data_IF_807523196880
#
_entry.id   IF_807523196880
#
_cell.length_a   1.000
_cell.length_b   1.000
_cell.length_c   1.000
_cell.angle_alpha   90.00
_cell.angle_beta   90.00
_cell.angle_gamma   90.00
#
_symmetry.space_group_name_H-M   'P 1'
#
loop_
_entity.id
_entity.type
_entity.pdbx_description
1 polymer ?
#
# COMPACT_ATOMS: atom_id res chain seq x y z
N UNK A 1 -21.52 27.91 1.57
CA UNK A 1 -22.99 27.95 1.33
C UNK A 1 -22.89 27.53 0.10
N UNK A 2 -22.18 27.10 -0.82
CA UNK A 2 -22.09 26.17 -2.14
C UNK A 2 -22.19 25.01 -1.30
N UNK A 3 -21.39 24.43 -1.18
CA UNK A 3 -21.74 22.86 -0.52
C UNK A 3 -22.81 22.29 -0.31
N UNK A 4 -23.79 23.15 0.34
CA UNK A 4 -25.36 22.14 1.06
C UNK A 4 -26.02 21.86 0.03
N UNK A 5 -26.38 22.60 -1.46
CA UNK A 5 -26.94 22.29 -2.68
C UNK A 5 -26.52 21.54 -3.32
N UNK A 6 -25.30 20.96 -3.37
CA UNK A 6 -24.66 19.94 -4.25
C UNK A 6 -24.67 18.41 -3.04
N UNK A 7 -24.56 18.78 -2.13
CA UNK A 7 -24.53 17.48 -1.49
C UNK A 7 -26.01 17.08 -1.27
N UNK A 8 -26.79 18.01 -0.83
CA UNK A 8 -28.67 17.46 -1.37
C UNK A 8 -28.51 16.91 -2.39
N UNK A 9 -28.29 17.73 -3.73
CA UNK A 9 -28.63 17.19 -5.16
C UNK A 9 -28.26 15.48 -4.88
N UNK A 10 -26.90 15.06 -4.49
CA UNK A 10 -25.77 13.94 -4.58
C UNK A 10 -26.93 13.13 -3.63
N UNK A 11 -27.55 13.50 -2.12
CA UNK A 11 -27.66 12.65 -1.21
C UNK A 11 -29.47 12.30 -2.21
N UNK A 12 -30.11 13.19 -2.78
CA UNK A 12 -31.07 12.69 -3.29
C UNK A 12 -31.21 11.80 -4.56
N UNK A 13 -30.03 11.88 -5.57
CA UNK A 13 -29.58 11.00 -6.39
C UNK A 13 -29.47 9.94 -5.82
N UNK A 14 -28.08 9.48 -4.70
CA UNK A 14 -28.34 8.43 -3.87
C UNK A 14 -29.58 7.61 -3.44
N UNK A 15 -30.63 8.19 -2.80
CA UNK A 15 -31.63 8.05 -2.04
C UNK A 15 -32.32 6.81 -3.54
N UNK A 16 -32.72 7.96 -4.44
CA UNK A 16 -33.23 7.32 -5.91
C UNK A 16 -32.31 6.09 -6.91
N UNK A 17 -31.36 6.30 -6.66
CA UNK A 17 -30.36 4.88 -6.38
C UNK A 17 -31.18 3.75 -6.38
N UNK A 18 -31.65 2.85 -8.00
CA UNK A 18 -32.13 1.88 -7.84
C UNK A 18 -31.16 0.85 -8.18
N UNK A 19 -31.71 -0.63 -7.46
CA UNK A 19 -30.78 -1.52 -6.90
C UNK A 19 -30.82 -2.22 -8.59
N UNK A 20 -31.82 -2.34 -9.39
CA UNK A 20 -31.93 -3.04 -11.08
C UNK A 20 -30.70 -2.30 -11.47
N UNK A 21 -29.99 -0.82 -11.25
CA UNK A 21 -29.72 -0.07 -12.21
C UNK A 21 -28.31 -1.19 -11.75
N UNK A 22 -27.54 -1.05 -12.68
CA UNK A 22 -26.06 -2.08 -12.49
C UNK A 22 -25.26 -1.09 -11.75
N UNK A 23 -24.45 -1.57 -11.03
CA UNK A 23 -22.89 -0.73 -10.37
C UNK A 23 -22.67 0.01 -11.16
N UNK A 24 -22.07 -0.42 -12.92
CA UNK A 24 -21.53 1.24 -13.17
C UNK A 24 -21.89 2.12 -13.18
N UNK A 25 -23.55 2.13 -13.33
CA UNK A 25 -23.62 3.27 -13.40
C UNK A 25 -24.08 4.46 -11.82
N UNK A 26 -23.55 3.45 -10.92
CA UNK A 26 -23.37 4.25 -9.40
C UNK A 26 -22.86 5.62 -9.61
N UNK A 27 -23.20 6.62 -9.19
CA UNK A 27 -22.41 7.86 -9.18
C UNK A 27 -21.02 8.35 -8.41
N UNK A 28 -20.17 7.05 -8.78
CA UNK A 28 -18.70 6.94 -8.00
C UNK A 28 -17.90 8.80 -8.08
N UNK A 29 -18.02 9.03 -9.24
CA UNK A 29 -17.50 10.16 -9.32
C UNK A 29 -18.22 11.85 -8.46
N UNK A 30 -19.47 11.54 -8.46
CA UNK A 30 -20.06 12.03 -7.41
C UNK A 30 -19.77 12.36 -6.06
N UNK A 31 -19.77 11.14 -5.88
CA UNK A 31 -19.33 10.95 -4.45
C UNK A 31 -17.97 11.24 -3.93
N UNK A 32 -17.02 10.59 -5.01
CA UNK A 32 -15.53 11.00 -4.61
C UNK A 32 -15.57 12.13 -4.64
N UNK A 33 -15.90 13.48 -5.80
CA UNK A 33 -15.96 14.64 -5.48
C UNK A 33 -16.47 15.16 -4.13
N UNK A 34 -17.24 15.32 -3.81
CA UNK A 34 -17.66 15.10 -2.45
C UNK A 34 -16.45 14.97 -1.37
N UNK A 35 -16.24 14.06 -1.24
CA UNK A 35 -15.13 13.54 -0.14
C UNK A 35 -13.93 13.94 -0.54
N UNK A 36 -13.42 14.34 -1.46
CA UNK A 36 -12.64 15.06 -2.09
C UNK A 36 -12.82 17.08 -1.32
N UNK A 37 -13.76 17.56 -1.27
CA UNK A 37 -14.26 18.64 -1.15
C UNK A 37 -14.56 18.93 0.48
N UNK A 38 -14.83 17.82 1.01
CA UNK A 38 -14.84 18.07 2.49
C UNK A 38 -13.88 17.48 3.43
N UNK A 39 -13.40 16.15 2.92
CA UNK A 39 -12.88 15.41 3.64
C UNK A 39 -14.00 14.01 4.29
N UNK A 40 -13.44 12.74 3.63
CA UNK A 40 -14.30 12.25 4.34
C UNK A 40 -14.73 12.39 5.51
N UNK A 41 -13.98 12.33 6.66
CA UNK A 41 -14.48 12.76 7.81
C UNK A 41 -15.36 13.85 8.30
N UNK A 42 -15.45 14.85 7.19
CA UNK A 42 -16.06 15.51 7.33
C UNK A 42 -17.74 15.78 6.10
N UNK A 43 -17.58 14.44 5.34
CA UNK A 43 -18.88 14.55 4.45
C UNK A 43 -20.37 14.72 4.93
N UNK A 44 -20.94 15.11 4.14
CA UNK A 44 -22.20 15.54 4.65
C UNK A 44 -23.14 14.32 5.00
N UNK A 45 -23.31 14.76 6.31
CA UNK A 45 -24.26 13.56 6.92
C UNK A 45 -25.75 13.30 6.32
N UNK A 46 -26.41 13.76 5.55
CA UNK A 46 -27.38 13.63 4.21
C UNK A 46 -26.20 12.19 3.04
N UNK A 47 -25.65 12.80 2.77
CA UNK A 47 -24.88 11.66 1.98
C UNK A 47 -24.53 10.84 2.30
N UNK A 48 -23.94 10.11 3.46
CA UNK A 48 -23.91 9.07 4.55
C UNK A 48 -25.00 8.34 4.49
N UNK A 49 -25.98 9.74 5.36
CA UNK A 49 -27.37 8.55 5.47
C UNK A 49 -27.71 8.28 4.30
N UNK A 50 -27.61 8.56 3.34
CA UNK A 50 -28.42 7.61 1.75
C UNK A 50 -26.99 6.74 1.39
N UNK A 51 -26.26 6.91 1.58
CA UNK A 51 -24.96 5.99 1.08
C UNK A 51 -25.25 4.63 2.36
N UNK A 52 -25.49 4.81 3.75
CA UNK A 52 -25.78 3.85 4.27
C UNK A 52 -26.93 2.95 4.23
N UNK A 53 -28.10 3.56 3.78
CA UNK A 53 -29.08 3.07 3.30
C UNK A 53 -29.34 2.32 2.15
N UNK A 54 -28.82 2.82 0.98
CA UNK A 54 -28.08 1.69 -0.02
C UNK A 54 -27.42 0.87 -0.10
N UNK A 55 -26.51 0.96 0.71
CA UNK A 55 -26.02 -0.69 1.48
C UNK A 55 -26.73 -1.18 2.43
N UNK A 56 -27.58 -0.64 3.28
CA UNK A 56 -28.66 -1.58 3.95
C UNK A 56 -29.78 -2.53 2.91
N UNK A 57 -30.07 -1.80 1.62
CA UNK A 57 -30.90 -2.46 0.73
C UNK A 57 -30.43 -3.15 0.00
N UNK A 58 -29.73 -2.79 -0.57
CA UNK A 58 -29.12 -3.94 -1.74
C UNK A 58 -28.89 -5.40 -1.38
N UNK A 59 -29.21 -6.56 -2.01
CA UNK A 59 -29.18 -7.55 -2.36
C UNK A 59 -27.67 -7.98 -2.02
N UNK A 60 -27.13 -8.94 -1.40
CA UNK A 60 -25.89 -9.98 -1.35
C UNK A 60 -25.27 -10.08 -2.92
N UNK A 61 -24.24 -9.94 -3.43
CA UNK A 61 -23.60 -9.87 -4.26
C UNK A 61 -23.36 -11.60 -4.97
N UNK A 62 -24.16 -11.54 -6.19
CA UNK A 62 -23.82 -12.91 -7.31
C UNK A 62 -22.56 -13.16 -7.19
N UNK A 63 -22.21 -14.28 -7.31
CA UNK A 63 -20.64 -14.94 -7.28
C UNK A 63 -20.16 -14.39 -8.15
N UNK A 64 -18.86 -13.92 -8.57
CA UNK A 64 -18.40 -13.21 -9.71
C UNK A 64 -18.74 -11.96 -10.16
N UNK A 65 -19.82 -11.63 -9.93
CA UNK A 65 -20.46 -10.04 -10.03
C UNK A 65 -19.31 -8.63 -9.70
N UNK A 66 -18.53 -8.39 -10.31
CA UNK A 66 -17.18 -7.89 -10.19
C UNK A 66 -17.72 -6.00 -10.18
N UNK A 67 -18.48 -5.54 -10.77
CA UNK A 67 -19.02 -4.15 -10.43
C UNK A 67 -19.83 -4.23 -9.40
N UNK A 68 -20.65 -5.00 -9.13
CA UNK A 68 -21.17 -5.26 -7.78
C UNK A 68 -19.76 -5.28 -6.21
N UNK A 69 -19.30 -6.08 -6.58
CA UNK A 69 -18.11 -5.98 -5.33
C UNK A 69 -17.34 -4.84 -5.28
N UNK A 70 -17.07 -4.45 -6.86
CA UNK A 70 -16.47 -2.50 -6.61
C UNK A 70 -17.41 -1.77 -5.77
N UNK A 71 -19.07 -1.75 -5.75
CA UNK A 71 -19.73 -0.90 -4.95
C UNK A 71 -19.32 -1.56 -3.72
N UNK A 72 -19.33 -2.32 -3.57
CA UNK A 72 -19.57 -3.39 -1.82
C UNK A 72 -18.33 -2.59 -1.23
N UNK A 73 -17.09 -3.20 -1.89
CA UNK A 73 -16.18 -2.78 -1.46
C UNK A 73 -16.11 -0.71 -0.82
N UNK A 74 -16.24 -0.18 -1.98
CA UNK A 74 -16.29 1.21 -2.29
C UNK A 74 -17.04 1.91 -0.83
N UNK A 75 -18.67 1.18 -0.63
CA UNK A 75 -19.21 1.67 0.62
C UNK A 75 -18.52 1.04 1.58
N UNK A 76 -18.05 0.20 1.61
CA UNK A 76 -16.97 -0.54 2.95
C UNK A 76 -16.06 0.78 3.23
N UNK A 77 -15.42 1.00 2.29
CA UNK A 77 -14.39 2.26 2.67
C UNK A 77 -14.94 3.38 2.73
N UNK A 78 -16.04 3.89 1.89
CA UNK A 78 -16.71 5.45 2.20
C UNK A 78 -17.06 5.59 4.01
N UNK A 79 -17.82 4.50 3.90
CA UNK A 79 -18.41 4.55 5.60
C UNK A 79 -17.95 4.14 6.77
N UNK A 80 -16.65 3.49 6.04
CA UNK A 80 -15.73 3.10 7.15
C UNK A 80 -15.91 4.02 8.79
N UNK A 81 -16.10 5.18 8.70
CA UNK A 81 -15.91 6.03 9.82
C UNK A 81 -17.33 5.99 10.12
N UNK A 82 -18.24 6.34 9.61
CA UNK A 82 -19.71 6.11 10.06
C UNK A 82 -20.14 5.17 10.36
N UNK A 83 -19.28 4.08 10.45
CA UNK A 83 -19.26 2.77 11.04
C UNK A 83 -18.65 2.31 12.65
N UNK A 84 -17.72 3.40 12.63
CA UNK A 84 -16.93 3.40 13.79
C UNK A 84 -15.98 2.38 13.79
N UNK A 85 -15.27 2.21 12.20
CA UNK A 85 -14.37 0.76 12.45
C UNK A 85 -13.16 1.67 12.26
N UNK A 86 -12.89 2.41 11.63
CA UNK A 86 -11.21 3.46 11.62
C UNK A 86 -9.99 2.60 10.97
N UNK A 87 -10.25 1.57 9.93
CA UNK A 87 -9.26 1.02 9.51
C UNK A 87 -8.37 1.55 8.18
N UNK A 88 -7.21 0.64 8.76
CA UNK A 88 -5.71 1.02 7.83
C UNK A 88 -6.40 0.99 6.27
N UNK A 89 -6.94 -0.32 5.84
CA UNK A 89 -7.37 -0.77 5.24
C UNK A 89 -8.18 0.29 4.11
N UNK A 90 -9.51 0.49 4.79
CA UNK A 90 -10.07 1.34 4.61
C UNK A 90 -9.31 2.87 4.25
N UNK A 91 -8.84 3.37 5.36
CA UNK A 91 -7.57 4.64 4.93
C UNK A 91 -7.37 4.75 3.81
N UNK A 92 -6.69 3.64 3.62
CA UNK A 92 -5.59 3.50 2.14
C UNK A 92 -6.57 3.00 0.68
N UNK A 93 -8.09 2.48 1.22
CA UNK A 93 -8.60 2.20 0.06
C UNK A 93 -7.69 0.98 -0.93
N UNK A 94 -7.41 0.31 0.02
CA UNK A 94 -6.12 -0.68 -0.88
C UNK A 94 -7.15 -2.11 -1.40
N UNK A 95 -8.07 -2.39 -0.93
CA UNK A 95 -9.23 -3.30 -1.65
C UNK A 95 -9.52 -3.22 -2.68
N UNK A 96 -10.02 -1.81 -2.92
CA UNK A 96 -9.99 -1.21 -4.11
C UNK A 96 -9.54 -1.29 -5.62
N UNK A 97 -8.36 -1.17 -5.02
CA UNK A 97 -6.71 -1.52 -6.54
C UNK A 97 -6.64 -2.68 -6.22
N UNK A 98 -6.90 -3.68 -5.15
CA UNK A 98 -6.61 -5.25 -5.51
C UNK A 98 -7.99 -5.61 -6.19
N UNK A 99 -9.00 -5.15 -6.32
CA UNK A 99 -10.45 -5.83 -6.53
C UNK A 99 -10.28 -6.72 -7.49
N UNK A 100 -10.59 -8.33 -7.59
CA UNK A 100 -10.31 -9.19 -8.44
C UNK A 100 -8.61 -9.76 -8.22
N UNK A 101 -7.64 -9.37 -7.54
CA UNK A 101 -6.26 -10.05 -7.08
C UNK A 101 -6.83 -11.09 -6.53
N UNK A 102 -7.46 -11.51 -5.52
CA UNK A 102 -8.33 -12.47 -4.25
C UNK A 102 -9.41 -12.81 -4.89
N UNK A 103 -9.77 -12.76 -6.08
CA UNK A 103 -11.50 -13.30 -7.00
C UNK A 103 -11.00 -14.51 -8.28
N UNK A 104 -10.20 -14.50 -8.44
CA UNK A 104 -9.14 -15.55 -9.13
C UNK A 104 -8.74 -16.89 -8.47
N UNK A 105 -8.78 -17.53 -8.13
CA UNK A 105 -8.14 -19.06 -7.92
C UNK A 105 -6.43 -18.76 -8.53
N UNK A 106 -6.17 -18.34 -9.12
CA UNK A 106 -5.08 -17.98 -9.75
C UNK A 106 -4.36 -17.33 -9.38
N UNK A 107 -3.34 -18.06 -8.00
CA UNK A 107 -2.06 -17.63 -7.72
C UNK A 107 -0.91 -17.19 -8.77
N UNK A 108 -1.21 -16.00 -9.07
CA UNK A 108 -0.04 -15.42 -10.34
C UNK A 108 1.23 -15.51 -9.35
N UNK A 109 2.16 -16.03 -10.44
CA UNK A 109 3.13 -16.42 -10.27
C UNK A 109 4.42 -15.02 -9.92
N UNK A 110 5.15 -15.43 -9.22
CA UNK A 110 6.23 -14.61 -8.66
C UNK A 110 6.04 -13.31 -9.78
N UNK A 111 6.50 -13.38 -10.52
CA UNK A 111 6.45 -12.66 -12.11
C UNK A 111 5.46 -11.79 -12.65
N UNK A 112 4.26 -12.43 -12.50
CA UNK A 112 2.36 -12.10 -12.46
C UNK A 112 2.63 -11.11 -11.95
N UNK A 113 3.03 -11.06 -10.35
CA UNK A 113 2.83 -10.14 -8.67
C UNK A 113 3.43 -8.78 -9.06
N UNK A 114 5.02 -8.96 -9.88
CA UNK A 114 5.91 -7.94 -9.82
C UNK A 114 5.54 -7.17 -11.12
N UNK A 115 4.93 -7.73 -11.91
CA UNK A 115 4.51 -7.10 -13.13
C UNK A 115 3.34 -6.11 -12.95
N UNK A 116 2.32 -7.06 -12.11
CA UNK A 116 1.01 -6.33 -11.37
C UNK A 116 1.60 -5.23 -10.61
N UNK A 117 2.35 -5.43 -9.77
CA UNK A 117 2.94 -4.24 -9.01
C UNK A 117 3.57 -2.78 -10.12
N UNK A 118 4.01 -3.29 -10.47
CA UNK A 118 4.92 -2.42 -11.88
C UNK A 118 3.67 -1.54 -12.34
N UNK A 119 2.47 -2.22 -12.83
CA UNK A 119 1.33 -1.57 -13.54
C UNK A 119 0.83 -0.48 -12.58
N UNK A 120 0.50 -0.93 -11.02
CA UNK A 120 -0.36 -0.23 -10.46
C UNK A 120 0.41 0.88 -9.51
N UNK A 121 1.96 0.58 -8.91
CA UNK A 121 2.94 1.79 -8.68
C UNK A 121 3.25 2.52 -9.95
N UNK A 122 3.20 2.13 -11.09
CA UNK A 122 3.36 3.29 -12.38
C UNK A 122 1.94 4.03 -12.49
N UNK A 123 1.01 3.44 -12.62
CA UNK A 123 -0.47 4.37 -11.96
C UNK A 123 -0.12 5.33 -10.96
N UNK A 124 -0.23 5.39 -9.75
CA UNK A 124 -0.22 5.56 -8.44
C UNK A 124 0.96 6.94 -8.83
N UNK A 125 2.14 6.53 -9.56
CA UNK A 125 2.70 7.79 -9.05
C UNK A 125 2.51 9.06 -10.54
N UNK A 126 2.20 8.07 -11.30
CA UNK A 126 1.09 9.02 -12.90
C UNK A 126 0.34 9.80 -12.11
N UNK A 127 -0.49 9.05 -11.61
CA UNK A 127 -1.86 9.92 -10.55
C UNK A 127 -1.02 11.17 -10.02
N UNK A 128 -0.22 10.57 -8.81
CA UNK A 128 0.09 11.81 -7.99
C UNK A 128 0.59 12.88 -8.88
N UNK A 129 1.89 12.75 -10.21
CA UNK A 129 2.14 13.52 -11.21
C UNK A 129 0.64 14.21 -11.28
N UNK A 130 -0.29 13.98 -12.10
CA UNK A 130 -1.09 14.87 -12.60
C UNK A 130 -1.17 15.50 -11.44
N UNK A 131 -1.83 14.59 -9.77
CA UNK A 131 -2.66 15.96 -9.22
C UNK A 131 -1.38 17.25 -9.22
N UNK A 132 -0.20 16.87 -8.46
CA UNK A 132 0.59 17.58 -8.17
C UNK A 132 0.38 18.96 -9.08
N UNK A 133 0.68 18.49 -10.66
CA UNK A 133 0.33 18.76 -12.10
C UNK A 133 -0.08 20.00 -12.20
N UNK A 134 -1.76 19.25 -11.96
CA UNK A 134 -2.59 20.44 -12.10
C UNK A 134 -3.21 21.06 -10.88
N UNK A 135 -2.41 20.84 -9.68
CA UNK A 135 -2.58 22.37 -9.02
C UNK A 135 -1.59 23.36 -9.39
N UNK A 136 -0.44 22.91 -10.07
CA UNK A 136 0.62 24.11 -10.52
C UNK A 136 0.37 24.62 -11.79
N UNK A 137 -0.64 24.15 -12.80
CA UNK A 137 -1.67 24.26 -13.84
C UNK A 137 -2.86 25.37 -13.76
N UNK A 138 -3.13 25.03 -12.32
CA UNK A 138 -4.58 25.49 -12.09
C UNK A 138 -5.84 24.73 -12.65
N UNK A 139 -5.56 23.42 -13.01
CA UNK A 139 -6.79 22.89 -13.43
C UNK A 139 -7.61 21.85 -12.87
N UNK A 140 -7.06 21.96 -11.65
CA UNK A 140 -8.07 21.70 -10.47
C UNK A 140 -7.98 22.65 -8.93
N UNK A 141 -9.06 22.43 -8.20
CA UNK A 141 -8.87 22.95 -6.82
C UNK A 141 -8.69 21.81 -5.32
N UNK A 142 -8.87 21.00 -5.74
CA UNK A 142 -8.57 19.49 -5.16
C UNK A 142 -8.05 20.07 -3.70
N UNK A 143 -8.26 19.54 -2.44
CA UNK A 143 -7.36 19.26 -1.09
C UNK A 143 -6.94 20.68 -0.92
N UNK A 144 -7.35 21.95 -1.15
CA UNK A 144 -6.78 23.19 -1.22
C UNK A 144 -6.31 23.92 0.20
N UNK A 145 -5.86 23.03 1.33
CA UNK A 145 -5.27 23.08 2.59
C UNK A 145 -3.94 22.89 2.71
N UNK A 146 -3.43 23.91 2.92
CA UNK A 146 -1.57 23.71 3.08
C UNK A 146 -1.10 23.08 1.91
N UNK A 147 -1.68 24.02 0.35
CA UNK A 147 -0.62 23.63 -0.84
C UNK A 147 0.78 23.74 -0.62
N UNK A 148 1.78 23.31 -0.93
CA UNK A 148 2.85 23.81 -1.33
C UNK A 148 3.03 24.76 -2.38
N UNK A 149 4.55 25.60 -2.01
CA UNK A 149 4.96 26.57 -3.09
C UNK A 149 4.93 25.57 -4.39
N UNK A 150 4.77 26.13 -5.31
CA UNK A 150 5.05 25.54 -7.25
C UNK A 150 7.07 25.27 -6.78
N UNK A 151 8.17 25.83 -6.27
CA UNK A 151 9.04 25.16 -5.88
C UNK A 151 9.40 23.64 -5.55
N UNK A 152 8.37 23.42 -4.52
CA UNK A 152 8.22 22.17 -3.94
C UNK A 152 7.61 21.38 -4.93
N UNK A 153 6.36 21.61 -5.15
CA UNK A 153 5.75 21.01 -6.49
C UNK A 153 6.81 20.15 -7.83
N UNK A 154 7.42 21.53 -8.26
CA UNK A 154 8.26 21.14 -8.90
C UNK A 154 9.41 19.86 -8.93
N UNK A 155 9.93 20.37 -7.67
CA UNK A 155 10.68 18.87 -6.80
C UNK A 155 10.01 18.12 -6.64
N UNK A 156 8.57 17.74 -5.92
CA UNK A 156 7.85 16.89 -6.15
C UNK A 156 7.88 16.11 -7.90
N UNK A 157 7.65 17.08 -8.68
CA UNK A 157 7.54 16.01 -9.61
C UNK A 157 8.67 15.31 -10.83
N UNK A 158 10.37 15.92 -10.25
CA UNK A 158 11.39 15.14 -10.95
C UNK A 158 11.31 14.08 -9.56
N UNK A 159 11.22 14.19 -8.38
CA UNK A 159 11.09 12.69 -7.50
C UNK A 159 10.21 11.54 -7.83
N UNK A 160 9.23 12.07 -8.35
CA UNK A 160 7.79 10.94 -9.05
C UNK A 160 8.42 10.31 -10.60
N UNK A 161 9.23 11.11 -11.21
CA UNK A 161 10.01 11.39 -12.55
C UNK A 161 11.01 9.80 -12.02
N UNK A 162 12.09 10.21 -10.94
CA UNK A 162 13.06 9.30 -10.93
C UNK A 162 12.29 7.94 -10.40
N UNK A 163 11.19 7.66 -9.25
CA UNK A 163 10.52 6.63 -9.29
C UNK A 163 9.75 5.76 -10.12
N UNK A 164 9.22 6.70 -10.99
CA UNK A 164 8.45 5.98 -12.29
C UNK A 164 9.32 5.57 -13.61
N UNK A 165 10.19 6.33 -13.65
CA UNK A 165 11.17 5.88 -14.71
C UNK A 165 12.30 3.78 -14.53
N UNK A 166 12.48 3.94 -13.77
CA UNK A 166 12.46 1.97 -13.64
C UNK A 166 11.38 1.53 -13.92
N UNK A 167 10.48 1.56 -13.51
CA UNK A 167 8.61 0.92 -13.65
C UNK A 167 9.04 1.33 -15.60
N UNK A 168 8.25 1.88 -15.89
CA UNK A 168 7.99 2.34 -16.96
C UNK A 168 8.84 1.41 -18.31
N UNK A 169 10.54 1.74 -17.98
CA UNK A 169 11.48 0.82 -18.39
C UNK A 169 11.18 -0.85 -18.36
N UNK A 170 10.65 -1.25 -17.62
CA UNK A 170 9.77 -2.42 -17.40
C UNK A 170 8.51 -2.75 -18.30
N UNK A 171 7.49 -1.92 -18.02
CA UNK A 171 6.57 -2.05 -18.58
C UNK A 171 6.53 -1.89 -20.66
N UNK A 172 7.45 -1.31 -20.91
CA UNK A 172 7.72 -0.99 -22.08
C UNK A 172 8.42 -1.90 -22.97
N UNK A 173 8.66 -3.36 -22.32
CA UNK A 173 9.48 -4.04 -22.83
C UNK A 173 10.72 -4.33 -23.48
N UNK A 174 10.99 -2.89 -24.16
CA UNK A 174 11.88 -2.77 -24.79
C UNK A 174 12.99 -1.37 -24.77
N UNK A 175 14.28 -2.00 -24.20
CA UNK A 175 15.08 -0.63 -23.94
C UNK A 175 15.46 0.60 -24.68
N UNK A 176 14.44 0.67 -25.60
CA UNK A 176 14.37 2.18 -26.54
C UNK A 176 13.30 3.07 -25.22
N UNK A 177 14.03 3.14 -24.15
CA UNK A 177 14.00 4.49 -22.94
C UNK A 177 12.68 5.16 -23.26
N UNK A 178 11.76 4.99 -22.72
CA UNK A 178 10.66 5.95 -22.76
C UNK A 178 10.64 7.47 -23.15
N UNK A 179 10.95 7.52 -24.45
CA UNK A 179 11.69 9.00 -24.88
C UNK A 179 10.36 10.45 -24.70
N UNK A 180 10.11 10.82 -23.85
CA UNK A 180 9.07 11.89 -23.51
C UNK A 180 8.96 12.14 -21.91
N UNK A 181 8.97 13.65 -21.96
CA UNK A 181 8.88 14.40 -20.24
C UNK A 181 8.26 13.50 -19.69
N UNK A 182 8.40 13.62 -18.16
CA UNK A 182 7.26 13.03 -17.35
C UNK A 182 6.06 12.99 -17.21
N UNK A 183 5.60 14.41 -17.84
CA UNK A 183 3.90 14.87 -18.29
C UNK A 183 3.48 13.71 -19.20
N UNK A 184 4.22 13.48 -20.35
CA UNK A 184 3.90 12.53 -21.47
C UNK A 184 3.98 11.03 -21.05
N UNK A 185 4.57 10.67 -20.48
CA UNK A 185 5.07 9.28 -19.57
C UNK A 185 3.51 9.38 -18.55
N UNK A 186 3.39 10.03 -17.69
CA UNK A 186 2.29 10.46 -16.95
C UNK A 186 0.82 10.23 -17.57
N UNK A 187 0.95 11.27 -18.63
CA UNK A 187 -0.85 10.91 -19.31
C UNK A 187 -0.75 9.69 -20.19
N UNK A 188 -0.12 9.19 -20.60
CA UNK A 188 0.37 7.65 -21.28
C UNK A 188 -0.29 7.07 -20.46
N UNK A 189 -0.12 6.87 -19.77
CA UNK A 189 -0.12 5.80 -18.42
C UNK A 189 -1.63 5.70 -17.92
N UNK A 190 -2.03 6.46 -17.73
CA UNK A 190 -3.34 7.68 -17.43
C UNK A 190 -4.47 7.45 -18.37
N UNK A 191 -4.25 7.66 -19.83
CA UNK A 191 -5.10 7.13 -21.41
C UNK A 191 -5.04 5.85 -21.63
N UNK A 192 -4.07 5.13 -21.30
CA UNK A 192 -4.17 3.86 -21.73
C UNK A 192 -4.75 2.68 -20.62
N UNK A 193 -5.07 3.18 -19.45
CA UNK A 193 -5.85 2.51 -18.67
C UNK A 193 -7.13 2.32 -18.76
N UNK A 194 -7.62 0.62 -18.28
CA UNK A 194 -8.64 0.28 -18.52
C UNK A 194 -10.00 1.36 -17.86
N UNK A 195 -10.83 0.95 -18.16
CA UNK A 195 -11.56 1.73 -17.56
C UNK A 195 -12.27 1.45 -15.99
N UNK A 196 -11.67 0.16 -15.74
CA UNK A 196 -11.98 -0.76 -14.23
C UNK A 196 -10.78 -0.36 -13.58
N UNK A 197 -9.72 -0.37 -14.06
CA UNK A 197 -8.59 0.09 -13.11
C UNK A 197 -8.65 1.69 -12.86
N UNK A 198 -9.16 2.01 -14.22
CA UNK A 198 -9.38 4.01 -13.95
C UNK A 198 -10.49 3.95 -12.74
N UNK A 199 -11.60 3.61 -12.68
CA UNK A 199 -12.60 3.13 -11.47
C UNK A 199 -11.81 3.42 -10.15
N UNK A 200 -11.12 2.02 -10.18
CA UNK A 200 -10.23 1.41 -9.09
C UNK A 200 -9.22 2.96 -8.36
N UNK A 201 -8.41 3.50 -9.50
CA UNK A 201 -8.01 4.68 -8.88
C UNK A 201 -8.40 5.41 -8.60
N UNK A 202 -9.47 6.24 -9.33
CA UNK A 202 -10.49 6.79 -8.68
C UNK A 202 -10.92 6.87 -7.42
N UNK A 203 -11.56 5.57 -6.95
CA UNK A 203 -12.22 5.58 -5.95
C UNK A 203 -11.25 4.99 -4.67
N UNK A 204 -10.01 4.57 -4.99
CA UNK A 204 -9.30 4.71 -3.96
C UNK A 204 -8.64 5.64 -2.78
N UNK A 205 -8.88 6.87 -3.83
CA UNK A 205 -8.11 7.84 -3.44
C UNK A 205 -9.07 8.83 -2.34
N UNK A 206 -9.67 8.17 -1.17
CA UNK A 206 -10.47 8.65 -0.31
C UNK A 206 -9.93 9.41 1.11
N UNK A 207 -9.37 10.50 1.07
CA UNK A 207 -8.93 11.20 2.00
C UNK A 207 -9.57 11.56 2.98
N UNK A 208 -9.49 11.83 4.42
CA UNK A 208 -10.12 11.96 5.77
C UNK A 208 -10.05 13.30 5.52
N UNK A 209 -9.27 14.12 5.30
CA UNK A 209 -9.43 15.94 5.32
C UNK A 209 -9.20 16.47 3.93
N UNK A 210 -8.75 17.73 3.79
CA UNK A 210 -9.00 18.69 2.96
C UNK A 210 -7.24 19.16 2.54
N UNK A 211 -6.15 18.40 3.37
CA UNK A 211 -4.52 18.92 2.98
C UNK A 211 -4.15 18.28 1.99
N UNK A 212 -3.60 18.97 1.52
CA UNK A 212 -2.78 18.63 -0.07
C UNK A 212 -1.53 17.49 0.38
N UNK A 213 -1.15 17.50 0.98
CA UNK A 213 -0.55 16.34 1.43
C UNK A 213 -0.89 14.87 1.52
N UNK A 214 -2.07 15.06 2.19
CA UNK A 214 -2.75 13.78 2.27
C UNK A 214 -2.83 12.76 0.61
N UNK A 215 -3.05 13.04 -0.28
CA UNK A 215 -3.15 12.79 -1.46
C UNK A 215 -1.77 11.91 -1.60
N UNK A 216 -0.45 12.79 -1.81
CA UNK A 216 0.45 12.30 -1.86
C UNK A 216 0.72 11.28 -0.49
N UNK A 217 0.76 11.24 0.87
CA UNK A 217 0.89 9.99 1.77
C UNK A 217 -0.07 9.01 1.30
N UNK A 218 -1.32 8.87 0.71
CA UNK A 218 -1.98 7.79 0.47
C UNK A 218 -1.36 7.37 -0.73
N UNK A 219 -0.95 7.54 -1.95
CA UNK A 219 -0.24 7.19 -2.99
C UNK A 219 0.55 6.23 -2.86
N UNK A 220 1.80 6.77 -1.74
CA UNK A 220 3.30 6.56 -1.33
C UNK A 220 2.50 5.17 -0.37
N UNK A 221 2.04 5.10 0.71
CA UNK A 221 1.63 4.35 1.07
C UNK A 221 0.49 3.23 0.86
N UNK A 222 -0.09 3.47 -0.58
CA UNK A 222 -0.67 2.42 -1.38
C UNK A 222 0.42 1.53 -2.35
N UNK A 223 1.91 2.32 -2.30
CA UNK A 223 2.67 1.51 -3.55
C UNK A 223 3.78 0.77 -2.62
N UNK A 224 3.73 0.97 -1.42
CA UNK A 224 4.11 0.18 -0.56
C UNK A 224 3.54 -1.10 0.21
N UNK A 225 2.62 -0.96 0.21
CA UNK A 225 1.41 -2.10 0.41
C UNK A 225 1.75 -2.89 -1.06
N UNK A 226 1.45 -2.40 -2.27
CA UNK A 226 2.02 -3.03 -3.42
C UNK A 226 2.88 -4.11 -3.73
N UNK A 227 4.03 -3.01 -2.91
CA UNK A 227 5.64 -3.62 -3.16
C UNK A 227 6.07 -4.62 -1.91
N UNK A 228 4.94 -4.47 -0.57
CA UNK A 228 5.12 -5.80 -0.04
C UNK A 228 4.61 -6.88 -0.41
N UNK A 229 3.11 -6.78 -1.23
CA UNK A 229 2.55 -8.06 -1.98
C UNK A 229 3.63 -8.81 -2.99
N UNK A 230 4.24 -8.15 -3.57
CA UNK A 230 5.38 -8.78 -4.50
C UNK A 230 6.12 -9.13 -4.08
N UNK A 231 6.76 -8.68 -2.66
CA UNK A 231 7.93 -9.28 -2.13
C UNK A 231 7.48 -10.94 -1.53
N UNK A 232 5.97 -10.65 -0.67
CA UNK A 232 5.60 -11.93 -0.41
C UNK A 232 5.05 -12.76 -1.53
N UNK A 233 5.07 -12.66 -2.79
CA UNK A 233 5.15 -14.34 -3.92
C UNK A 233 6.27 -13.96 -4.04
N UNK A 234 7.39 -13.21 -4.30
CA UNK A 234 8.56 -13.82 -4.22
C UNK A 234 9.17 -14.95 -3.32
N UNK A 235 8.54 -14.24 -1.49
CA UNK A 235 9.38 -14.96 -0.70
C UNK A 235 8.32 -16.52 -0.91
N UNK A 236 7.10 -16.34 -1.43
CA UNK A 236 6.31 -18.03 -1.61
C UNK A 236 7.23 -18.90 -2.58
N UNK A 237 7.46 -18.03 -3.51
CA UNK A 237 8.31 -18.75 -4.84
C UNK A 237 9.69 -19.09 -3.96
N UNK A 238 10.24 -18.57 -3.46
CA UNK A 238 11.47 -19.08 -2.61
C UNK A 238 11.74 -20.36 -1.77
N UNK A 239 10.62 -20.28 -0.82
CA UNK A 239 10.36 -21.46 -0.33
C UNK A 239 10.04 -22.03 -1.08
N UNK A 240 9.28 -22.22 -2.03
CA UNK A 240 9.22 -23.28 -2.95
C UNK A 240 10.46 -24.16 -3.69
N UNK A 241 11.17 -22.99 -4.16
CA UNK A 241 12.33 -23.23 -5.06
C UNK A 241 13.03 -24.44 -3.98
N UNK A 242 13.49 -23.68 -2.59
CA UNK A 242 14.42 -24.58 -1.64
C UNK A 242 13.28 -25.72 -1.10
N UNK A 243 12.13 -26.41 -1.00
CA UNK A 243 11.79 -27.47 -0.96
C UNK A 243 12.02 -28.00 -2.33
N UNK A 244 11.95 -27.70 -3.34
CA UNK A 244 12.63 -28.47 -4.77
C UNK A 244 14.22 -28.62 -5.11
N UNK A 245 15.04 -28.29 -4.06
CA UNK A 245 15.95 -28.55 -3.95
C UNK A 245 17.04 -27.36 -5.31
N UNK A 246 16.61 -26.54 -5.88
CA UNK A 246 17.34 -25.22 -6.20
C UNK A 246 17.48 -24.32 -5.21
N UNK A 247 18.78 -24.32 -4.76
CA UNK A 247 18.92 -23.11 -4.31
C UNK A 247 19.32 -21.76 -4.69
N UNK A 248 19.66 -21.70 -5.94
CA UNK A 248 20.60 -20.46 -6.68
C UNK A 248 18.72 -19.97 -7.02
N UNK A 249 17.50 -20.70 -7.35
CA UNK A 249 15.89 -19.88 -7.56
C UNK A 249 15.80 -19.21 -6.47
N UNK A 250 16.26 -20.12 -5.77
CA UNK A 250 15.46 -19.48 -4.42
C UNK A 250 16.40 -18.04 -4.02
N UNK A 251 17.38 -17.98 -3.91
CA UNK A 251 18.48 -16.69 -3.77
C UNK A 251 18.17 -15.53 -4.88
N UNK A 252 17.95 -16.29 -6.38
CA UNK A 252 16.93 -15.56 -7.22
C UNK A 252 16.01 -14.12 -6.91
N UNK A 253 14.74 -14.95 -5.83
CA UNK A 253 13.57 -14.84 -5.39
C UNK A 253 13.88 -12.97 -4.36
N UNK A 254 14.67 -13.96 -3.69
CA UNK A 254 15.11 -13.23 -2.30
C UNK A 254 16.07 -11.91 -2.64
N UNK A 255 17.02 -12.25 -3.87
CA UNK A 255 17.57 -10.71 -4.69
C UNK A 255 16.52 -9.88 -5.10
N UNK A 256 15.30 -10.63 -5.74
CA UNK A 256 14.53 -9.63 -6.25
C UNK A 256 13.74 -8.86 -4.85
N UNK A 257 13.47 -10.12 -3.96
CA UNK A 257 13.20 -8.55 -2.92
C UNK A 257 13.90 -7.65 -2.14
N UNK A 258 15.05 -7.78 -2.12
CA UNK A 258 15.81 -6.72 -1.80
C UNK A 258 15.97 -5.54 -3.02
N UNK A 259 15.58 -6.00 -4.13
CA UNK A 259 15.47 -4.92 -5.60
C UNK A 259 14.45 -4.16 -5.19
N UNK A 260 13.24 -4.85 -4.70
CA UNK A 260 12.11 -4.08 -4.86
C UNK A 260 11.97 -3.24 -3.52
N UNK A 261 12.77 -3.55 -2.25
CA UNK A 261 12.41 -2.59 -1.58
C UNK A 261 13.55 -1.35 -1.48
N UNK A 262 14.98 -2.16 -2.14
CA UNK A 262 15.96 -0.67 -2.80
C UNK A 262 15.06 0.39 -3.29
N UNK A 263 14.73 -0.25 -4.54
CA UNK A 263 13.86 0.88 -5.48
C UNK A 263 12.86 1.49 -4.58
N UNK A 264 11.51 1.18 -3.59
CA UNK A 264 11.18 1.70 -3.04
C UNK A 264 11.90 2.54 -2.15
N UNK A 265 12.59 2.91 -1.74
CA UNK A 265 13.00 3.73 -0.87
C UNK A 265 13.38 5.57 -1.77
N UNK A 266 12.75 5.24 -2.98
CA UNK A 266 12.81 6.78 -3.48
C UNK A 266 11.22 7.40 -3.33
N UNK A 267 10.55 6.61 -2.88
CA UNK A 267 8.92 6.82 -1.97
C UNK A 267 9.32 7.71 -0.72
N UNK A 268 10.39 7.23 -0.07
CA UNK A 268 10.78 7.84 1.32
C UNK A 268 10.96 9.76 1.04
N UNK A 269 11.72 9.91 -0.24
CA UNK A 269 12.15 11.08 -0.86
C UNK A 269 11.13 12.07 -1.04
N UNK A 270 9.97 11.19 -1.77
CA UNK A 270 9.04 11.75 -1.69
C UNK A 270 8.31 12.29 -0.10
N UNK A 271 7.95 11.34 0.93
CA UNK A 271 7.35 11.40 2.04
C UNK A 271 8.36 12.80 2.84
N UNK A 272 9.33 12.65 2.53
CA UNK A 272 10.76 13.42 3.05
C UNK A 272 9.83 15.03 2.61
N UNK A 273 9.70 14.78 1.39
CA UNK A 273 8.82 16.56 1.02
C UNK A 273 7.79 16.78 1.96
N UNK A 274 7.20 16.29 2.38
CA UNK A 274 5.65 16.35 3.62
C UNK A 274 6.40 17.35 4.37
N UNK A 275 5.44 18.31 4.88
CA UNK A 275 5.50 19.54 6.06
C UNK A 275 5.12 18.71 7.03
N UNK A 276 5.67 18.50 8.39
CA UNK A 276 5.38 17.64 9.28
C UNK A 276 3.89 18.20 9.88
N UNK A 277 3.29 19.46 9.95
CA UNK A 277 2.60 20.29 10.13
C UNK A 277 1.34 19.86 9.30
N UNK A 278 1.48 19.57 8.23
CA UNK A 278 0.52 18.92 7.04
C UNK A 278 0.35 17.67 7.77
N UNK A 279 1.03 17.05 8.00
CA UNK A 279 0.77 15.33 8.84
C UNK A 279 -0.18 15.55 10.04
N UNK A 280 0.66 16.68 10.58
CA UNK A 280 -0.68 16.96 11.98
C UNK A 280 -1.77 17.12 12.00
N UNK A 281 -2.47 18.02 10.54
CA UNK A 281 -3.48 18.42 10.34
C UNK A 281 -3.83 17.00 10.42
N UNK A 282 -4.01 16.47 9.30
CA UNK A 282 -4.58 15.37 8.67
C UNK A 282 -5.00 13.96 9.81
N UNK A 283 -4.08 13.71 10.14
CA UNK A 283 -3.62 12.77 11.17
C UNK A 283 -4.58 12.13 12.55
N UNK A 284 -5.24 13.63 12.89
CA UNK A 284 -6.27 13.68 13.94
C UNK A 284 -7.35 13.30 13.52
N UNK A 285 -7.69 12.99 11.94
CA UNK A 285 -8.89 12.10 11.58
C UNK A 285 -8.50 10.67 10.93
N UNK A 286 -7.32 10.56 11.38
CA UNK A 286 -6.61 9.07 10.57
C UNK A 286 -6.48 8.26 11.88
N UNK A 287 -7.45 8.54 13.27
CA UNK A 287 -7.87 7.57 14.59
C UNK A 287 -7.66 6.04 14.02
N UNK A 288 -6.99 5.60 14.93
CA UNK A 288 -7.17 4.03 14.73
C UNK A 288 -6.41 3.56 13.71
N UNK A 289 -6.40 3.97 12.27
CA UNK A 289 -5.62 3.73 10.91
C UNK A 289 -3.78 4.03 10.92
N UNK A 290 -3.56 2.73 10.75
CA UNK A 290 -1.65 3.12 10.99
C UNK A 290 -1.34 2.04 10.33
N UNK A 291 -0.34 2.59 9.89
CA UNK A 291 0.74 1.46 9.12
C UNK A 291 1.04 0.40 10.18
N UNK A 292 0.96 -0.19 11.62
CA UNK A 292 1.07 -1.08 12.23
C UNK A 292 -0.24 -2.53 11.46
N UNK A 293 -0.70 -1.74 10.90
CA UNK A 293 -2.34 -2.44 10.54
C UNK A 293 -1.83 -3.39 8.83
N UNK A 294 -0.94 -2.99 8.15
CA UNK A 294 -0.23 -3.39 7.40
C UNK A 294 0.03 -5.07 7.27
N UNK A 295 -1.20 -5.59 6.54
CA UNK A 295 -1.42 -7.01 6.20
C UNK A 295 -0.05 -7.79 5.25
N UNK A 296 0.39 -7.01 4.38
CA UNK A 296 1.45 -7.55 3.64
C UNK A 296 2.60 -7.25 4.03
N UNK A 297 2.77 -6.18 4.52
CA UNK A 297 4.27 -6.07 5.24
C UNK A 297 4.14 -7.69 5.93
N UNK A 298 3.08 -7.87 7.33
CA UNK A 298 3.34 -8.57 7.96
C UNK A 298 3.25 -10.47 7.42
N UNK A 299 2.57 -10.34 6.38
CA UNK A 299 2.98 -11.47 5.53
C UNK A 299 4.85 -11.49 5.17
N UNK A 300 4.95 -10.81 4.21
CA UNK A 300 6.22 -10.86 3.97
C UNK A 300 7.24 -10.42 5.42
N UNK A 301 7.00 -10.16 6.55
CA UNK A 301 7.63 -10.42 7.62
C UNK A 301 7.93 -12.03 8.15
N UNK A 302 6.68 -12.38 8.43
CA UNK A 302 6.44 -13.72 8.61
C UNK A 302 6.21 -15.10 7.47
N UNK A 303 6.87 -14.90 6.45
CA UNK A 303 7.58 -15.68 5.73
C UNK A 303 8.91 -15.47 5.29
N UNK A 304 9.51 -14.59 5.99
CA UNK A 304 11.11 -14.60 6.22
C UNK A 304 11.40 -15.66 7.53
N UNK A 305 10.96 -15.18 8.66
CA UNK A 305 11.07 -16.70 9.56
C UNK A 305 10.01 -16.34 10.40
N UNK A 306 9.83 -17.58 11.30
CA UNK A 306 9.14 -17.46 12.35
C UNK A 306 8.92 -16.36 13.43
N UNK A 307 8.18 -15.27 13.30
CA UNK A 307 8.22 -14.60 14.28
C UNK A 307 8.29 -15.13 15.54
N UNK A 308 9.36 -14.43 16.72
CA UNK A 308 9.28 -15.06 17.58
C UNK A 308 8.29 -14.46 18.99
N UNK A 309 7.80 -15.28 20.16
CA UNK A 309 6.34 -15.07 20.48
C UNK A 309 5.97 -13.51 20.94
N UNK A 310 7.05 -12.65 21.18
CA UNK A 310 7.14 -11.37 21.97
C UNK A 310 6.87 -10.39 20.32
N UNK A 311 7.26 -10.95 19.16
CA UNK A 311 6.74 -9.61 18.12
C UNK A 311 5.21 -10.53 17.54
N UNK A 312 4.84 -11.81 17.81
CA UNK A 312 4.05 -12.48 16.95
C UNK A 312 2.75 -12.00 18.23
N UNK A 313 2.58 -12.00 19.64
CA UNK A 313 2.09 -11.44 20.80
C UNK A 313 1.83 -9.73 20.35
N UNK A 314 2.74 -8.68 19.67
CA UNK A 314 2.89 -7.14 19.50
C UNK A 314 1.52 -7.26 19.70
N UNK A 315 0.92 -5.13 19.58
CA UNK A 315 0.04 -5.11 19.05
C UNK A 315 -0.01 -4.91 17.06
N UNK A 316 1.07 -5.46 16.54
CA UNK A 316 1.34 -5.21 15.30
C UNK A 316 0.49 -6.45 14.96
N UNK A 317 0.67 -7.64 15.12
CA UNK A 317 0.29 -9.07 14.53
C UNK A 317 -1.29 -9.37 15.42
N UNK A 318 -1.42 -7.96 16.27
CA UNK A 318 -2.96 -7.97 17.60
C UNK A 318 -3.67 -7.70 15.76
N UNK A 319 -3.58 -6.58 15.38
CA UNK A 319 -3.68 -6.00 13.75
C UNK A 319 -4.28 -6.84 12.97
N UNK A 320 -3.55 -8.17 12.84
CA UNK A 320 -3.74 -8.71 11.53
C UNK A 320 -4.16 -10.12 12.04
N UNK A 321 -4.85 -10.01 12.98
CA UNK A 321 -5.06 -11.77 13.51
C UNK A 321 -5.61 -12.67 12.78
N UNK A 322 -6.02 -12.90 11.65
CA UNK A 322 -6.20 -14.15 11.31
C UNK A 322 -4.90 -14.73 10.35
N UNK A 323 -3.53 -13.47 9.71
CA UNK A 323 -2.75 -13.61 9.52
C UNK A 323 -1.71 -14.23 10.93
N UNK A 324 -1.70 -13.21 12.21
CA UNK A 324 -1.00 -14.17 13.38
C UNK A 324 -1.59 -15.48 13.71
N UNK A 325 -3.41 -15.83 13.18
CA UNK A 325 -4.12 -17.22 13.52
C UNK A 325 -2.70 -18.15 12.57
N UNK A 326 -2.89 -18.10 11.38
CA UNK A 326 -2.58 -19.02 10.46
C UNK A 326 -0.80 -19.30 10.93
N UNK A 327 -0.09 -18.51 11.08
CA UNK A 327 1.42 -17.86 11.40
C UNK A 327 1.69 -18.96 13.03
N UNK A 328 0.41 -18.59 13.33
CA UNK A 328 0.52 -19.83 14.59
C UNK A 328 0.27 -21.44 14.42
N UNK A 329 -1.08 -21.60 13.54
CA UNK A 329 -1.16 -22.83 13.16
C UNK A 329 -0.19 -23.62 11.48
N UNK A 330 -0.89 -23.39 10.84
CA UNK A 330 -0.14 -23.95 9.51
C UNK A 330 0.31 -22.75 8.55
N UNK A 331 1.72 -22.65 8.78
CA UNK A 331 2.47 -21.72 8.04
C UNK A 331 3.83 -22.03 7.33
N UNK A 332 4.21 -21.75 6.16
CA UNK A 332 5.20 -21.86 5.77
C UNK A 332 6.01 -20.57 5.66
N UNK A 333 7.32 -20.78 6.30
CA UNK A 333 8.59 -20.03 5.96
C UNK A 333 9.86 -19.93 5.36
N UNK A 334 10.66 -19.43 5.18
CA UNK A 334 11.70 -19.09 4.51
C UNK A 334 12.96 -20.13 5.22
N UNK A 335 13.05 -19.80 6.90
CA UNK A 335 13.78 -20.14 7.45
C UNK A 335 13.70 -21.88 8.32
N UNK A 336 12.38 -22.05 8.22
CA UNK A 336 11.71 -23.25 8.42
C UNK A 336 12.19 -24.29 7.42
N UNK A 337 11.49 -23.72 6.03
CA UNK A 337 11.86 -24.31 5.17
C UNK A 337 13.54 -24.94 4.74
N UNK A 338 14.56 -23.89 4.88
CA UNK A 338 15.90 -24.32 4.76
C UNK A 338 16.52 -25.21 5.92
N UNK A 339 15.89 -25.00 7.12
CA UNK A 339 16.44 -26.14 8.37
C UNK A 339 15.65 -27.31 7.88
N UNK A 340 14.70 -27.48 7.15
CA UNK A 340 14.42 -28.54 7.00
C UNK A 340 14.88 -29.11 5.86
N UNK A 341 15.46 -28.66 4.99
CA UNK A 341 15.95 -28.87 3.75
C UNK A 341 17.54 -29.52 3.61
N UNK A 342 18.18 -28.46 4.97
CA UNK A 342 19.47 -28.63 5.09
C UNK A 342 19.84 -30.23 6.58
N UNK A 343 18.58 -30.16 7.30
CA UNK A 343 18.53 -31.53 7.81
C UNK A 343 18.06 -32.69 7.05
N UNK A 344 17.34 -32.68 6.03
CA UNK A 344 17.11 -34.01 5.05
C UNK A 344 18.13 -33.62 4.00
N UNK A 345 19.50 -33.18 3.93
CA UNK A 345 20.33 -33.54 3.09
C UNK A 345 19.70 -32.88 1.52
N UNK A 346 18.50 -32.09 1.15
CA UNK A 346 18.28 -31.70 0.23
C UNK A 346 19.09 -30.03 0.03
N UNK A 347 19.48 -29.38 0.83
CA UNK A 347 20.66 -28.65 0.71
C UNK A 347 22.00 -28.68 1.45
N UNK A 348 22.54 -28.46 0.08
CA UNK A 348 23.62 -28.91 0.62
C UNK A 348 24.59 -27.57 1.32
N UNK A 349 26.32 -27.60 1.49
CA UNK A 349 26.24 -26.56 1.69
C UNK A 349 26.92 -25.71 0.62
N UNK A 350 26.89 -25.88 -0.46
CA UNK A 350 27.42 -24.72 -1.21
C UNK A 350 25.57 -23.83 -1.51
N UNK A 351 24.89 -24.64 -1.90
CA UNK A 351 23.25 -24.46 -1.72
C UNK A 351 22.58 -23.18 -0.25
N UNK A 352 23.28 -23.94 0.85
CA UNK A 352 22.87 -22.59 2.10
C UNK A 352 23.90 -21.75 2.02
N UNK A 353 24.92 -21.43 1.16
CA UNK A 353 25.57 -20.07 1.34
C UNK A 353 24.86 -19.54 0.38
N UNK A 354 24.65 -20.06 -0.62
CA UNK A 354 23.93 -18.78 -1.44
C UNK A 354 22.45 -18.52 -0.87
N UNK A 355 21.47 -19.20 -0.36
CA UNK A 355 20.24 -18.82 0.56
C UNK A 355 20.74 -17.47 1.86
N UNK A 356 22.00 -17.80 1.76
CA UNK A 356 22.04 -17.02 3.17
C UNK A 356 22.78 -16.19 2.77
N UNK A 357 23.90 -16.18 1.72
CA UNK A 357 24.24 -14.14 1.11
C UNK A 357 22.85 -14.02 0.44
N UNK A 358 22.10 -13.86 0.11
CA UNK A 358 20.97 -13.44 -0.15
C UNK A 358 19.72 -12.65 1.04
N UNK A 359 19.84 -13.74 1.63
CA UNK A 359 18.90 -13.54 3.10
C UNK A 359 19.67 -12.18 3.95
N UNK A 360 21.07 -12.21 3.68
CA UNK A 360 21.68 -11.30 4.40
C UNK A 360 21.69 -9.89 3.91
N UNK A 361 21.76 -9.89 2.66
CA UNK A 361 21.54 -8.54 1.46
C UNK A 361 20.61 -8.18 1.63
N UNK A 362 18.97 -8.76 1.99
CA UNK A 362 17.60 -8.70 1.82
C UNK A 362 17.90 -8.03 3.46
N UNK A 363 18.15 -8.73 4.30
CA UNK A 363 17.99 -8.20 6.15
C UNK A 363 18.42 -6.84 5.85
N UNK A 364 19.50 -6.42 5.04
CA UNK A 364 20.59 -5.44 4.85
C UNK A 364 20.10 -4.14 4.47
N UNK A 365 18.89 -4.51 3.26
CA UNK A 365 18.04 -3.77 2.82
C UNK A 365 16.85 -3.02 3.71
N UNK A 366 16.72 -4.16 4.15
CA UNK A 366 15.20 -3.87 5.43
C UNK A 366 15.95 -3.12 6.45
N UNK A 367 16.86 -3.15 6.79
CA UNK A 367 17.27 -2.32 8.12
C UNK A 367 17.51 -1.23 7.12
N UNK A 368 17.88 -0.78 6.69
CA UNK A 368 18.03 0.99 5.93
C UNK A 368 16.58 1.33 5.71
N UNK A 369 15.78 0.74 5.33
CA UNK A 369 14.04 1.02 4.99
C UNK A 369 13.48 1.27 6.30
N UNK A 370 14.28 0.51 7.17
CA UNK A 370 13.48 0.43 8.71
C UNK A 370 14.01 1.73 9.35
N UNK A 371 15.31 2.56 9.16
CA UNK A 371 15.95 3.07 9.92
C UNK A 371 15.82 4.22 8.86
N UNK A 372 15.39 4.35 7.88
CA UNK A 372 14.82 5.44 7.09
C UNK A 372 13.31 5.90 7.11
N UNK A 373 12.24 4.86 7.66
CA UNK A 373 11.40 5.24 7.86
C UNK A 373 10.94 5.76 9.41
N UNK A 374 12.12 4.92 10.28
CA UNK A 374 12.01 5.61 12.09
C UNK A 374 12.56 7.23 11.58
N UNK A 375 13.31 7.79 10.93
CA UNK A 375 14.08 8.58 10.96
C UNK A 375 13.05 10.01 10.76
N UNK A 376 11.92 9.14 9.35
CA UNK A 376 10.68 10.15 9.07
C UNK A 376 9.94 10.12 10.06
N UNK A 377 9.63 9.02 10.65
CA UNK A 377 8.30 8.83 11.33
C UNK A 377 8.32 10.07 12.95
N UNK A 378 9.75 10.10 13.07
CA UNK A 378 10.18 10.66 14.26
C UNK A 378 9.71 11.95 14.13
N UNK A 379 10.75 12.77 12.79
CA UNK A 379 10.36 13.66 12.11
C UNK A 379 8.99 14.38 11.98
N UNK A 380 8.10 13.65 11.68
CA UNK A 380 6.87 13.82 11.10
C UNK A 380 5.99 14.05 12.38
N UNK A 381 5.80 13.20 13.24
CA UNK A 381 5.42 13.06 14.43
C UNK A 381 5.93 13.78 16.21
N UNK A 382 7.15 13.70 15.94
CA UNK A 382 7.59 14.62 16.74
C UNK A 382 7.73 13.72 18.45
N UNK A 383 7.26 13.69 19.99
CA UNK A 383 7.27 13.46 20.76
C UNK A 383 5.95 12.60 21.14
N UNK A 384 4.97 12.98 20.29
CA UNK A 384 3.56 12.10 20.25
C UNK A 384 3.30 11.12 20.47
N UNK A 385 2.42 10.29 20.96
CA UNK A 385 2.32 9.18 20.68
C UNK A 385 1.75 8.63 19.23
N UNK A 386 1.95 7.32 18.73
CA UNK A 386 1.16 6.76 17.56
C UNK A 386 -0.09 6.63 17.54
N UNK A 387 -0.75 6.63 15.96
CA UNK A 387 -2.02 6.86 15.61
C UNK A 387 -2.58 5.12 16.15
N UNK A 388 -2.07 4.32 16.12
CA UNK A 388 -2.40 2.82 16.39
C UNK A 388 -2.38 2.58 17.54
N UNK A 389 -2.26 3.40 18.70
CA UNK A 389 -2.28 3.31 20.04
C UNK A 389 -1.20 2.43 20.51
N UNK A 390 0.19 2.76 19.77
CA UNK A 390 1.50 2.68 20.41
C UNK A 390 1.85 3.70 20.98
N UNK A 391 3.21 3.37 22.28
CA UNK A 391 3.78 4.46 22.60
C UNK A 391 4.82 5.13 22.06
N UNK A 392 4.53 5.47 20.30
CA UNK A 392 5.20 5.99 19.48
C UNK A 392 6.57 5.58 19.19
N UNK A 393 7.30 6.76 19.59
CA UNK A 393 8.76 6.41 19.19
C UNK A 393 9.39 5.18 19.77
N UNK A 394 9.05 4.97 21.16
CA UNK A 394 9.64 3.97 21.59
C UNK A 394 9.53 2.28 20.91
N UNK A 395 8.51 2.46 20.42
CA UNK A 395 7.78 1.73 19.92
C UNK A 395 8.74 1.49 18.37
N UNK A 396 8.74 2.06 17.93
CA UNK A 396 9.59 2.35 16.39
C UNK A 396 10.68 1.91 16.55
N UNK A 397 11.99 2.36 17.67
CA UNK A 397 12.70 1.66 18.14
C UNK A 397 12.78 0.56 18.24
N UNK A 398 12.11 -0.37 18.94
CA UNK A 398 11.95 -1.81 19.11
C UNK A 398 11.64 -2.46 17.91
N UNK A 399 11.03 -1.84 16.53
CA UNK A 399 10.71 -2.56 15.52
C UNK A 399 11.77 -2.60 14.46
N UNK A 400 12.72 -1.17 15.11
CA UNK A 400 14.37 -1.48 14.26
C UNK A 400 15.10 -2.44 14.96
N UNK A 401 15.17 -2.81 16.00
CA UNK A 401 15.74 -3.79 16.39
C UNK A 401 15.76 -5.23 16.23
N UNK A 402 14.12 -5.49 15.60
CA UNK A 402 13.61 -6.64 15.02
C UNK A 402 14.48 -7.23 13.75
N UNK A 403 14.92 -8.14 13.26
CA UNK A 403 16.07 -8.67 12.60
C UNK A 403 14.13 -9.95 11.77
N UNK A 404 14.62 -9.83 9.99
CA UNK A 404 14.54 -10.97 9.69
C UNK A 404 14.41 -12.10 9.55
N UNK A 405 15.94 -12.45 9.81
CA UNK A 405 16.66 -13.39 9.62
C UNK A 405 17.34 -13.47 11.25
N UNK A 406 17.57 -14.93 11.68
CA UNK A 406 18.51 -15.28 12.83
C UNK A 406 19.48 -16.65 12.28
N UNK A 407 20.51 -16.48 12.84
CA UNK A 407 21.86 -17.69 12.64
C UNK A 407 22.15 -17.52 11.48
N UNK A 408 22.46 -18.81 10.97
CA UNK A 408 23.51 -18.86 9.65
C UNK A 408 22.58 -17.85 8.66
N UNK A 409 21.06 -18.00 8.93
CA UNK A 409 20.21 -17.07 7.82
C UNK A 409 20.82 -15.41 7.77
N UNK A 410 21.21 -15.42 8.87
CA UNK A 410 20.63 -13.78 10.03
C UNK A 410 21.96 -13.05 9.21
N UNK A 411 22.17 -11.84 9.57
CA UNK A 411 23.68 -10.97 10.09
C UNK A 411 24.35 -11.95 11.00
N UNK A 412 25.07 -11.40 11.14
CA UNK A 412 25.86 -11.94 12.58
C UNK A 412 25.78 -10.71 12.90
N UNK A 413 26.19 -11.48 14.93
CA UNK A 413 25.74 -10.14 15.72
C UNK A 413 26.73 -9.19 15.43
N UNK A 414 26.89 -7.82 15.72
CA UNK A 414 27.89 -6.54 15.69
C UNK A 414 28.67 -7.33 16.95
N UNK A 415 30.07 -7.77 16.98
CA UNK A 415 30.49 -7.71 18.16
C UNK A 415 30.52 -6.49 19.05
N UNK A 416 30.20 -6.35 19.73
CA UNK A 416 30.05 -5.18 21.13
C UNK A 416 31.16 -4.39 20.88
N UNK A 417 31.97 -3.37 20.47
CA UNK A 417 32.73 -2.45 20.00
C UNK A 417 32.89 -1.39 21.41
#
# INVERSE_FOLDING_TARGET
>A
MRSSAASSALACALVNWNESERAVHFPFESVISCLRADGKHFAPTEVLQALASLRARLAPAAAGDRDRLMLDQFLAVTLDKWDGTYAYRSYLGIDLLTLGLDGDGGTTDAAGSRRHRDEWVGLLLADLWSFEDGVRSESHDWLPQMRPESALLRKRAKLIETALTPIVRRLDGTGTGSSGSIAEVSHRLLADTSPERRLALLTSMQPVYTAHDEYLFIRILQSFELTFSAMASEMRAAISEVREKNPAAAAEHIHRCSALLAEARTLFSLVATMRAESFRVFRVYTEGASAIQSGNYKTFEALCSPPPPERLDSPAFEAVGQLRDRVRGDWSDLATAVRDATAGGLLDAGGLALVSAATRELETVHQRWKQTHWKLAVRMIGEERGTGYTVGVPYLKSVIDHRLFRGPLGLEPVADA
#
